data_IF_032183478930
#
_entry.id   IF_032183478930
#
_cell.length_a   1.000
_cell.length_b   1.000
_cell.length_c   1.000
_cell.angle_alpha   90.00
_cell.angle_beta   90.00
_cell.angle_gamma   90.00
#
_symmetry.space_group_name_H-M   'P 1'
#
loop_
_entity.id
_entity.type
_entity.pdbx_description
1 polymer ?
#
# COMPACT_ATOMS: atom_id res chain seq x y z
N UNK A 1 22.61 12.87 -24.48
CA UNK A 1 22.10 12.19 -23.56
C UNK A 1 21.69 13.15 -22.34
N UNK A 2 20.58 13.57 -21.42
CA UNK A 2 20.66 14.22 -20.81
C UNK A 2 21.10 13.53 -19.53
N UNK A 3 22.04 14.80 -18.86
CA UNK A 3 22.79 13.76 -17.45
C UNK A 3 21.50 13.45 -16.29
N UNK A 4 21.64 12.56 -15.97
CA UNK A 4 21.04 12.02 -15.00
C UNK A 4 20.44 13.63 -13.51
N UNK A 5 21.58 13.81 -13.47
CA UNK A 5 21.72 14.89 -12.59
C UNK A 5 20.46 16.34 -12.70
N UNK A 6 20.35 16.52 -14.39
CA UNK A 6 19.08 17.48 -14.41
C UNK A 6 17.82 16.55 -14.57
N UNK A 7 17.76 15.53 -14.52
CA UNK A 7 16.47 14.36 -14.54
C UNK A 7 16.06 14.55 -12.94
N UNK A 8 16.67 14.07 -12.09
CA UNK A 8 16.18 13.96 -10.65
C UNK A 8 15.23 15.72 -10.10
N UNK A 9 15.61 16.49 -10.26
CA UNK A 9 14.66 17.74 -9.76
C UNK A 9 12.76 17.04 -10.65
N UNK A 10 12.93 17.29 -11.55
CA UNK A 10 11.42 17.02 -12.57
C UNK A 10 11.01 15.80 -11.60
N UNK A 11 11.76 14.65 -11.84
CA UNK A 11 11.26 13.21 -11.26
C UNK A 11 10.63 13.59 -9.35
N UNK A 12 12.04 14.42 -8.87
CA UNK A 12 11.17 14.64 -7.58
C UNK A 12 9.70 15.56 -7.39
N UNK A 13 9.98 16.47 -8.27
CA UNK A 13 8.76 17.58 -8.40
C UNK A 13 7.32 17.03 -8.16
N UNK A 14 7.91 15.71 -9.54
CA UNK A 14 6.59 14.71 -10.07
C UNK A 14 6.02 14.44 -8.88
N UNK A 15 6.57 13.20 -8.20
CA UNK A 15 6.58 12.33 -7.32
C UNK A 15 5.90 13.57 -5.78
N UNK A 16 6.51 14.39 -5.79
CA UNK A 16 5.78 14.87 -4.46
C UNK A 16 4.57 16.07 -5.04
N UNK A 17 4.27 16.41 -6.07
CA UNK A 17 2.74 17.24 -6.36
C UNK A 17 2.19 16.03 -6.88
N UNK A 18 2.19 14.53 -7.22
CA UNK A 18 0.71 13.82 -7.33
C UNK A 18 0.40 13.37 -6.05
N UNK A 19 -1.11 12.87 -6.01
CA UNK A 19 -1.96 12.25 -5.27
C UNK A 19 -1.72 10.52 -5.18
N UNK A 20 -1.10 10.16 -6.14
CA UNK A 20 -0.81 9.08 -6.01
C UNK A 20 0.26 8.52 -6.64
N UNK A 21 0.75 7.16 -6.27
CA UNK A 21 2.03 6.60 -6.63
C UNK A 21 2.12 6.46 -7.90
N UNK A 22 3.38 7.24 -8.49
CA UNK A 22 3.79 7.28 -10.14
C UNK A 22 4.57 5.89 -10.25
N UNK A 23 3.88 5.25 -11.16
CA UNK A 23 5.39 4.25 -11.84
C UNK A 23 6.40 4.92 -12.21
N UNK A 24 7.72 4.05 -12.55
CA UNK A 24 8.37 4.42 -13.20
C UNK A 24 8.39 4.92 -14.67
N UNK A 25 7.70 4.35 -15.51
CA UNK A 25 7.30 4.23 -16.71
C UNK A 25 6.82 5.77 -16.92
N UNK A 26 5.07 5.62 -15.97
CA UNK A 26 4.50 7.31 -15.61
C UNK A 26 5.41 8.13 -15.40
N UNK A 27 6.51 8.06 -14.76
CA UNK A 27 7.48 9.36 -14.01
C UNK A 27 8.70 9.56 -15.71
N UNK A 28 8.71 8.49 -16.12
CA UNK A 28 9.73 8.54 -17.39
C UNK A 28 8.85 9.23 -18.72
N UNK A 29 7.59 9.13 -19.01
CA UNK A 29 6.62 9.76 -19.79
C UNK A 29 6.18 11.43 -19.08
N UNK A 30 6.36 11.27 -18.64
CA UNK A 30 5.87 12.54 -17.81
C UNK A 30 6.81 13.77 -18.41
N UNK A 31 8.26 12.99 -17.84
CA UNK A 31 9.49 13.89 -18.00
C UNK A 31 9.39 14.05 -19.69
N UNK A 32 9.44 13.13 -19.95
CA UNK A 32 9.76 12.92 -22.02
C UNK A 32 9.01 14.07 -22.42
N UNK A 33 7.61 13.87 -21.66
CA UNK A 33 6.50 15.20 -22.31
C UNK A 33 6.76 16.77 -22.03
N UNK A 34 7.30 16.67 -20.81
CA UNK A 34 7.58 17.95 -20.07
C UNK A 34 8.42 18.74 -20.69
N UNK A 35 9.43 17.82 -21.22
CA UNK A 35 10.75 18.14 -21.21
C UNK A 35 11.21 17.77 -23.62
N UNK A 36 9.61 17.41 -24.03
CA UNK A 36 9.52 17.22 -25.10
C UNK A 36 10.13 18.06 -26.36
N UNK A 37 10.78 19.08 -26.12
CA UNK A 37 11.22 19.52 -27.15
C UNK A 37 12.63 19.65 -27.08
N UNK A 38 13.71 18.84 -26.30
CA UNK A 38 14.97 18.44 -26.03
C UNK A 38 14.84 17.10 -27.09
N UNK A 39 16.14 17.08 -27.71
CA UNK A 39 16.64 16.08 -29.11
C UNK A 39 16.51 15.09 -28.30
N UNK A 40 16.69 14.55 -27.02
CA UNK A 40 17.06 13.84 -26.10
C UNK A 40 15.96 13.21 -25.39
N UNK A 41 15.29 12.01 -25.57
CA UNK A 41 14.36 11.67 -24.44
C UNK A 41 15.21 10.53 -23.33
N UNK A 42 14.69 11.21 -22.35
CA UNK A 42 15.11 9.80 -21.02
C UNK A 42 14.91 8.28 -21.25
N UNK A 43 15.70 7.52 -21.16
CA UNK A 43 15.46 6.22 -20.72
C UNK A 43 15.17 5.92 -19.65
N UNK A 44 14.45 4.45 -19.34
CA UNK A 44 14.27 3.62 -18.10
C UNK A 44 15.05 3.91 -17.06
N UNK A 45 16.43 3.38 -17.83
CA UNK A 45 17.29 3.29 -17.15
C UNK A 45 18.05 4.30 -16.51
N UNK A 46 17.85 5.50 -17.21
CA UNK A 46 17.61 7.17 -16.72
C UNK A 46 17.03 7.29 -15.51
N UNK A 47 15.47 6.95 -15.77
CA UNK A 47 14.77 7.19 -14.80
C UNK A 47 14.99 6.81 -13.73
N UNK A 48 15.53 5.34 -13.96
CA UNK A 48 15.94 4.30 -12.52
C UNK A 48 16.92 4.98 -11.47
N UNK A 49 17.89 5.43 -12.30
CA UNK A 49 19.40 5.49 -11.61
C UNK A 49 19.03 7.06 -10.76
N UNK A 50 18.02 7.71 -11.59
CA UNK A 50 17.21 8.90 -10.78
C UNK A 50 16.50 8.80 -9.90
N UNK A 51 15.86 7.95 -9.94
CA UNK A 51 15.30 7.57 -8.25
C UNK A 51 16.06 6.84 -6.92
N UNK A 52 16.94 6.10 -7.64
CA UNK A 52 17.79 5.73 -6.80
C UNK A 52 18.40 7.21 -6.19
N UNK A 53 19.04 8.08 -6.80
CA UNK A 53 19.48 9.11 -5.93
C UNK A 53 18.78 9.76 -5.37
N UNK A 54 17.43 9.91 -5.86
CA UNK A 54 16.12 10.32 -4.94
C UNK A 54 15.79 9.77 -3.62
N UNK A 55 16.00 7.92 -4.18
CA UNK A 55 15.84 7.41 -2.69
C UNK A 55 16.97 7.83 -1.59
N UNK A 56 18.39 7.35 -2.13
CA UNK A 56 19.39 7.82 -1.00
C UNK A 56 19.32 9.30 -0.84
N UNK A 57 19.16 10.24 -1.10
CA UNK A 57 19.05 11.42 -0.53
C UNK A 57 18.12 11.66 0.47
N UNK A 58 16.90 10.82 0.40
CA UNK A 58 15.90 10.94 1.13
C UNK A 58 16.02 10.13 2.04
N UNK A 59 16.61 9.25 1.85
CA UNK A 59 17.31 7.87 3.50
C UNK A 59 17.85 8.36 4.52
N UNK A 60 18.37 9.73 4.70
CA UNK A 60 19.49 9.98 5.23
C UNK A 60 18.19 10.98 6.69
N UNK A 61 19.02 10.68 7.51
CA UNK A 61 18.40 11.43 8.96
C UNK A 61 17.97 12.53 8.85
N UNK A 62 18.51 13.64 8.35
CA UNK A 62 18.16 14.82 7.59
C UNK A 62 16.32 15.25 7.65
N UNK A 63 15.97 14.34 6.83
CA UNK A 63 14.48 14.31 6.48
C UNK A 63 13.53 13.28 7.47
N UNK A 64 12.21 14.01 7.69
CA UNK A 64 11.62 13.29 8.44
C UNK A 64 10.58 11.67 7.32
N UNK A 65 10.40 12.43 6.18
CA UNK A 65 10.28 11.79 4.79
C UNK A 65 11.46 11.08 4.04
N UNK A 66 10.14 9.92 3.40
CA UNK A 66 11.25 9.32 2.36
C UNK A 66 10.65 8.93 1.26
N UNK A 67 11.12 8.91 -0.13
CA UNK A 67 10.92 7.96 -1.41
C UNK A 67 11.00 6.76 -1.28
N UNK A 68 9.69 6.53 -1.21
CA UNK A 68 9.82 4.58 -1.34
C UNK A 68 8.80 4.03 -2.63
N UNK A 69 8.89 3.13 -3.16
CA UNK A 69 7.77 2.14 -3.84
C UNK A 69 6.76 1.85 -3.24
N UNK A 70 5.42 1.90 -2.86
CA UNK A 70 4.27 1.86 -2.89
C UNK A 70 2.84 1.38 -4.04
N UNK A 71 2.27 0.84 -3.53
CA UNK A 71 0.93 1.01 -4.22
C UNK A 71 1.22 1.35 -5.91
N UNK A 72 2.32 0.37 -6.00
CA UNK A 72 2.77 -0.19 -7.89
C UNK A 72 3.58 1.17 -8.32
N UNK A 73 3.89 2.11 -7.32
CA UNK A 73 4.66 3.59 -7.62
C UNK A 73 5.41 4.06 -6.51
N UNK A 74 6.20 4.94 -6.99
CA UNK A 74 7.09 6.00 -6.06
C UNK A 74 5.72 6.92 -5.24
N UNK A 75 6.27 7.29 -4.00
CA UNK A 75 5.72 8.02 -3.47
C UNK A 75 6.68 8.53 -2.27
N UNK A 76 6.20 9.93 -1.96
CA UNK A 76 6.74 10.57 -0.52
C UNK A 76 5.46 10.22 0.69
N UNK A 77 6.48 9.34 1.24
CA UNK A 77 6.43 9.05 3.27
C UNK A 77 6.74 9.72 4.03
N UNK A 78 6.05 9.92 5.36
CA UNK A 78 6.43 10.06 6.33
C UNK A 78 7.42 9.04 6.87
N UNK A 79 8.71 8.74 7.23
CA UNK A 79 9.39 7.63 7.96
C UNK A 79 8.89 6.88 9.73
N UNK A 80 8.68 5.80 9.63
CA UNK A 80 7.85 5.47 10.65
C UNK A 80 8.11 6.03 12.10
N UNK A 81 9.65 6.70 12.33
CA UNK A 81 9.86 7.16 13.77
C UNK A 81 8.66 8.03 14.18
N UNK A 82 8.34 8.80 13.11
CA UNK A 82 7.33 10.22 13.13
C UNK A 82 5.98 10.29 13.06
N UNK A 83 5.40 8.94 13.10
CA UNK A 83 3.86 8.28 12.41
C UNK A 83 3.30 8.44 13.54
N UNK A 84 3.71 9.01 15.49
CA UNK A 84 2.95 8.67 16.35
C UNK A 84 2.48 10.19 16.65
N UNK A 85 3.65 11.53 15.58
CA UNK A 85 3.62 12.71 15.91
C UNK A 85 2.74 12.84 15.31
N UNK A 86 2.66 12.44 13.99
CA UNK A 86 1.84 12.52 12.69
C UNK A 86 0.34 12.49 13.09
N UNK A 87 -0.13 10.91 13.74
CA UNK A 87 -1.32 10.44 14.47
C UNK A 87 -1.75 11.63 15.31
N UNK A 88 -1.18 13.06 15.90
CA UNK A 88 -1.74 13.86 16.37
C UNK A 88 -2.38 14.80 16.07
N UNK A 89 -1.84 15.26 14.50
CA UNK A 89 -2.66 16.06 13.50
C UNK A 89 -3.91 15.57 13.11
N UNK A 90 -4.06 14.27 12.85
CA UNK A 90 -5.23 13.71 12.14
C UNK A 90 -6.42 13.38 13.61
N UNK A 91 -6.41 12.93 14.60
CA UNK A 91 -7.00 12.62 15.38
C UNK A 91 -7.69 11.24 14.96
N UNK A 92 -8.91 11.03 15.04
CA UNK A 92 -9.36 9.72 15.14
C UNK A 92 -10.04 9.42 13.71
N UNK A 93 -9.53 10.87 12.46
CA UNK A 93 -10.03 10.86 11.09
C UNK A 93 -9.22 9.79 10.31
N UNK A 94 -7.97 9.44 10.85
CA UNK A 94 -6.74 8.46 9.93
C UNK A 94 -7.23 7.82 10.57
N UNK A 95 -8.24 7.08 11.54
CA UNK A 95 -8.74 5.64 11.68
C UNK A 95 -9.85 5.61 12.06
N UNK A 96 -10.39 5.73 10.37
CA UNK A 96 -11.42 4.38 10.07
C UNK A 96 -11.20 3.52 9.41
N UNK A 97 -11.35 2.85 10.67
CA UNK A 97 -10.66 1.23 10.46
C UNK A 97 -11.72 0.96 10.02
N UNK A 98 -11.81 0.05 9.07
CA UNK A 98 -12.24 -0.96 8.59
C UNK A 98 -12.84 -1.88 9.81
N UNK A 99 -14.33 -2.53 9.76
CA UNK A 99 -15.00 -3.04 10.67
C UNK A 99 -13.98 -4.33 10.84
N UNK A 100 -14.03 -5.31 11.88
CA UNK A 100 -13.61 -6.56 11.83
C UNK A 100 -14.23 -7.44 10.42
N UNK A 101 -15.28 -7.07 10.33
CA UNK A 101 -16.02 -8.29 9.59
C UNK A 101 -15.58 -7.50 8.15
N UNK A 102 -15.03 -6.09 7.46
CA UNK A 102 -14.32 -5.87 6.73
C UNK A 102 -13.10 -6.24 6.19
N UNK A 103 -12.28 -6.47 7.36
CA UNK A 103 -10.96 -6.87 7.32
C UNK A 103 -10.66 -7.93 7.18
N UNK A 104 -11.69 -9.32 7.66
CA UNK A 104 -11.98 -10.67 7.40
C UNK A 104 -12.06 -10.71 5.62
N UNK A 105 -13.33 -9.81 5.60
CA UNK A 105 -13.57 -9.96 4.02
C UNK A 105 -12.51 -9.91 2.71
N UNK A 106 -11.88 -8.49 3.41
CA UNK A 106 -10.64 -8.11 2.30
C UNK A 106 -9.32 -8.91 2.26
N UNK A 107 -9.40 -9.64 3.86
CA UNK A 107 -8.28 -11.17 4.04
C UNK A 107 -8.71 -11.93 3.00
N UNK A 108 -9.89 -12.18 2.85
CA UNK A 108 -10.44 -13.46 2.14
C UNK A 108 -10.05 -12.99 0.68
N UNK A 109 -10.42 -11.56 -0.04
CA UNK A 109 -10.18 -11.79 -1.44
C UNK A 109 -8.47 -11.47 -1.20
N UNK A 110 -7.65 -10.51 -0.74
CA UNK A 110 -6.34 -10.60 -0.92
C UNK A 110 -5.53 -11.83 -1.08
N UNK A 111 -6.26 -13.27 -0.40
CA UNK A 111 -5.34 -14.78 -0.53
C UNK A 111 -5.78 -15.07 -1.69
N UNK A 112 -7.27 -15.02 -2.06
CA UNK A 112 -8.08 -16.11 -3.06
C UNK A 112 -8.74 -15.58 -3.82
N UNK A 113 -8.11 -13.97 -4.28
CA UNK A 113 -8.49 -13.08 -5.84
C UNK A 113 -7.53 -14.27 -6.88
N UNK A 114 -8.48 -14.18 -7.78
CA UNK A 114 -10.26 -14.01 -8.13
C UNK A 114 -11.03 -14.72 -7.48
N UNK A 115 -11.81 -14.31 -6.69
CA UNK A 115 -12.94 -15.10 -5.88
C UNK A 115 -14.12 -14.33 -6.22
N UNK A 116 -15.19 -14.83 -6.05
CA UNK A 116 -17.07 -14.50 -6.16
C UNK A 116 -17.25 -14.20 -4.33
N UNK A 117 -18.26 -13.30 -4.48
CA UNK A 117 -19.13 -13.23 -3.36
C UNK A 117 -19.25 -14.15 -2.86
N UNK A 118 -20.30 -15.64 -3.38
CA UNK A 118 -20.51 -16.56 -2.34
C UNK A 118 -19.52 -17.17 -2.29
N UNK A 119 -18.33 -17.62 -2.76
CA UNK A 119 -16.95 -18.00 -2.39
C UNK A 119 -16.63 -17.56 -0.98
N UNK A 120 -17.05 -16.14 -1.06
CA UNK A 120 -16.64 -15.60 0.20
C UNK A 120 -17.38 -15.75 1.42
N UNK A 121 -18.63 -16.47 1.08
CA UNK A 121 -19.62 -16.26 2.23
C UNK A 121 -19.56 -17.77 2.57
N UNK A 122 -19.46 -18.37 1.83
CA UNK A 122 -18.72 -20.01 2.09
C UNK A 122 -17.55 -20.13 3.31
N UNK A 123 -16.82 -19.19 3.08
CA UNK A 123 -15.95 -19.34 3.70
C UNK A 123 -16.13 -18.33 5.43
N UNK A 124 -16.96 -17.51 5.46
CA UNK A 124 -16.37 -16.89 6.26
C UNK A 124 -17.91 -17.28 7.38
N UNK A 125 -19.02 -17.82 6.59
CA UNK A 125 -20.32 -18.61 7.24
C UNK A 125 -21.61 -17.51 7.86
N UNK A 126 -21.26 -16.04 6.75
CA UNK A 126 -22.00 -15.28 7.09
C UNK A 126 -22.71 -14.25 5.77
N UNK A 127 -23.26 -13.78 4.99
CA UNK A 127 -23.04 -12.28 4.28
C UNK A 127 -21.82 -11.28 4.68
N UNK A 128 -21.40 -11.30 3.21
CA UNK A 128 -21.11 -10.38 2.96
C UNK A 128 -21.12 -9.04 2.57
N UNK A 129 -22.29 -8.82 1.95
CA UNK A 129 -22.60 -7.55 0.51
C UNK A 129 -22.40 -6.26 1.51
N UNK A 130 -22.60 -6.83 2.57
CA UNK A 130 -22.38 -4.58 3.47
C UNK A 130 -20.81 -4.70 3.46
N UNK A 131 -19.96 -5.56 3.96
CA UNK A 131 -18.85 -5.70 4.13
C UNK A 131 -18.07 -5.26 2.31
N UNK A 132 -18.18 -5.87 1.13
CA UNK A 132 -17.60 -6.00 -0.02
C UNK A 132 -18.49 -4.65 -0.56
N UNK A 133 -19.60 -4.26 -0.52
CA UNK A 133 -19.62 -2.69 -0.93
C UNK A 133 -18.82 -1.72 0.17
N UNK A 134 -19.06 -2.12 0.99
CA UNK A 134 -18.15 -1.06 1.85
C UNK A 134 -16.71 -1.11 1.50
N UNK A 135 -15.93 -1.99 0.85
CA UNK A 135 -14.73 -2.51 0.45
C UNK A 135 -14.72 -1.30 -1.46
N UNK A 136 -15.50 -1.50 -1.62
CA UNK A 136 -15.60 -1.23 -3.30
C UNK A 136 -15.88 0.48 -2.80
N UNK A 137 -16.62 0.83 -2.03
CA UNK A 137 -16.72 2.33 -1.73
C UNK A 137 -15.50 3.11 -1.13
N UNK A 138 -14.48 2.00 -0.24
CA UNK A 138 -13.39 2.58 -0.18
C UNK A 138 -12.17 2.25 -1.11
N UNK A 139 -12.74 1.73 -2.04
CA UNK A 139 -11.57 1.62 -3.33
C UNK A 139 -10.53 0.51 -2.85
N UNK A 140 -11.03 -0.24 -2.13
CA UNK A 140 -9.95 -1.36 -1.35
C UNK A 140 -9.72 -2.75 -2.49
N UNK A 141 -11.15 -3.12 -3.24
CA UNK A 141 -10.87 -4.12 -3.84
C UNK A 141 -11.84 -3.59 -5.48
N UNK A 142 -11.71 -4.24 -6.12
CA UNK A 142 -12.02 -4.36 -7.76
C UNK A 142 -12.87 -5.47 -7.95
N UNK A 143 -13.97 -4.75 -8.89
CA UNK A 143 -14.42 -5.90 -9.93
C UNK A 143 -13.71 -6.44 -11.15
N UNK A 144 -13.00 -7.56 -11.15
CA UNK A 144 -11.98 -8.20 -12.37
C UNK A 144 -12.60 -9.17 -13.06
N UNK A 145 -14.05 -9.21 -13.28
CA UNK A 145 -14.79 -9.38 -14.28
C UNK A 145 -16.13 -10.43 -13.63
N UNK A 146 -16.02 -11.69 -14.45
CA UNK A 146 -17.07 -12.13 -14.40
C UNK A 146 -16.77 -14.25 -14.00
N UNK A 147 -17.19 -14.76 -13.30
CA UNK A 147 -16.95 -16.41 -13.74
C UNK A 147 -18.05 -17.45 -14.53
N UNK A 148 -17.50 -16.75 -15.60
CA UNK A 148 -17.70 -18.00 -16.83
C UNK A 148 -18.23 -19.37 -16.25
N UNK A 149 -17.44 -19.85 -15.76
CA UNK A 149 -17.60 -21.49 -15.09
C UNK A 149 -18.88 -21.91 -14.48
N UNK A 150 -19.22 -20.97 -13.61
CA UNK A 150 -20.41 -20.92 -13.15
C UNK A 150 -21.85 -20.36 -13.25
N UNK A 151 -23.00 -21.17 -13.04
CA UNK A 151 -23.86 -20.49 -12.98
C UNK A 151 -24.53 -19.36 -12.84
N UNK A 152 -25.14 -18.53 -13.90
CA UNK A 152 -25.70 -16.87 -13.29
C UNK A 152 -24.11 -15.97 -13.60
N UNK A 153 -22.93 -16.69 -13.79
CA UNK A 153 -21.90 -15.65 -14.19
C UNK A 153 -21.51 -14.76 -13.19
N UNK A 154 -21.51 -14.88 -11.84
CA UNK A 154 -21.32 -14.29 -10.96
C UNK A 154 -19.81 -13.39 -11.04
N UNK A 155 -20.03 -11.67 -10.42
CA UNK A 155 -19.26 -11.39 -10.38
C UNK A 155 -17.95 -11.59 -9.67
N UNK A 156 -16.92 -11.68 -10.06
CA UNK A 156 -15.39 -11.22 -8.93
C UNK A 156 -14.59 -10.48 -8.85
N UNK A 157 -14.04 -11.03 -7.47
CA UNK A 157 -13.29 -9.75 -6.90
C UNK A 157 -12.24 -9.60 -6.73
N UNK A 158 -11.23 -8.65 -6.74
CA UNK A 158 -9.86 -8.60 -7.10
C UNK A 158 -9.36 -7.49 -5.62
N UNK A 159 -8.06 -7.19 -5.27
CA UNK A 159 -7.20 -5.88 -4.86
C UNK A 159 -7.40 -5.22 -5.78
N UNK A 160 -7.46 -4.02 -4.97
CA UNK A 160 -7.08 -2.77 -5.94
C UNK A 160 -5.44 -2.22 -6.14
N UNK A 161 -4.81 -1.23 -6.66
CA UNK A 161 -3.83 -0.56 -6.28
C UNK A 161 -3.91 0.00 -5.08
N UNK A 162 -5.27 0.70 -4.68
CA UNK A 162 -5.44 1.36 -2.99
C UNK A 162 -5.07 0.41 -1.99
N UNK A 163 -5.82 -0.53 -1.93
CA UNK A 163 -5.48 -1.95 -1.51
C UNK A 163 -3.64 -1.77 -1.27
N UNK A 164 -2.96 -1.91 -2.62
CA UNK A 164 -1.34 -2.15 -2.64
C UNK A 164 -0.73 -0.82 -1.43
N UNK A 165 -1.28 0.26 -2.14
CA UNK A 165 -0.96 1.48 -1.00
C UNK A 165 -1.13 1.86 0.19
N UNK A 166 -2.25 1.55 0.88
CA UNK A 166 -3.17 1.08 2.06
C UNK A 166 -2.15 0.30 3.08
N UNK A 167 -2.00 -0.85 2.06
CA UNK A 167 -0.86 -1.67 2.93
C UNK A 167 0.66 -1.45 2.83
N UNK A 168 1.15 -0.55 2.12
CA UNK A 168 2.72 -0.30 1.92
C UNK A 168 3.10 -1.84 0.95
N UNK A 169 2.60 -2.30 0.14
CA UNK A 169 2.94 -3.63 -0.55
C UNK A 169 3.05 -3.28 -2.07
N UNK A 170 3.99 -3.42 -2.54
CA UNK A 170 3.51 -3.51 -4.26
C UNK A 170 2.80 -4.57 -5.25
N UNK A 171 3.05 -5.62 -4.49
CA UNK A 171 1.78 -6.90 -5.24
C UNK A 171 1.36 -7.65 -4.25
N UNK A 172 0.36 -8.52 -4.67
CA UNK A 172 0.35 -9.48 -4.32
C UNK A 172 1.18 -10.64 -3.84
N UNK A 173 2.09 -11.02 -3.75
CA UNK A 173 3.04 -11.61 -3.67
C UNK A 173 3.62 -11.28 -2.47
N UNK A 174 3.66 -9.95 -1.90
CA UNK A 174 4.34 -9.20 -0.62
C UNK A 174 3.44 -9.67 0.72
N UNK A 175 2.38 -10.31 0.53
CA UNK A 175 1.30 -10.67 1.51
C UNK A 175 1.85 -11.47 1.98
N UNK A 176 2.28 -11.36 3.66
CA UNK A 176 2.83 -12.77 4.36
C UNK A 176 1.94 -13.38 4.32
N UNK A 177 2.87 -14.45 4.45
CA UNK A 177 2.41 -15.83 4.61
C UNK A 177 1.53 -16.37 5.38
N UNK A 178 0.82 -17.53 5.63
CA UNK A 178 -0.19 -17.62 6.80
C UNK A 178 0.71 -18.50 7.69
N UNK A 179 2.18 -18.76 7.40
CA UNK A 179 2.92 -19.39 8.35
C UNK A 179 3.50 -18.50 9.25
N UNK A 180 4.05 -17.44 8.21
CA UNK A 180 4.70 -16.02 8.73
C UNK A 180 3.72 -15.53 10.22
N UNK A 181 2.50 -15.09 10.13
CA UNK A 181 1.33 -14.69 10.55
C UNK A 181 1.19 -15.38 12.08
N UNK A 182 1.63 -17.05 11.76
CA UNK A 182 1.32 -17.71 13.04
C UNK A 182 2.34 -17.36 13.51
N UNK A 183 3.47 -17.61 13.27
CA UNK A 183 4.58 -17.61 13.70
C UNK A 183 4.90 -16.26 14.87
N UNK A 184 4.45 -14.97 14.09
CA UNK A 184 4.25 -13.61 14.72
C UNK A 184 3.37 -13.44 16.34
N UNK A 185 2.61 -14.30 15.55
CA UNK A 185 1.31 -14.55 16.66
C UNK A 185 1.89 -15.54 17.65
N UNK A 186 2.97 -16.49 18.27
CA UNK A 186 3.60 -17.62 19.06
C UNK A 186 4.81 -16.31 19.53
N UNK A 187 4.94 -15.39 19.48
CA UNK A 187 5.69 -14.85 19.90
C UNK A 187 4.68 -13.85 21.29
N UNK A 188 4.69 -15.15 22.65
CA UNK A 188 4.18 -14.81 23.81
C UNK A 188 4.12 -13.33 24.67
N UNK A 189 3.11 -12.68 25.12
CA UNK A 189 2.88 -11.33 25.50
C UNK A 189 4.11 -11.18 26.78
N UNK A 190 4.82 -10.51 26.78
CA UNK A 190 5.98 -10.62 27.98
C UNK A 190 5.02 -10.53 29.02
N UNK A 191 4.66 -11.77 30.22
CA UNK A 191 4.19 -11.34 31.08
C UNK A 191 4.58 -10.25 32.10
N UNK A 192 3.59 -9.29 31.93
CA UNK A 192 3.75 -7.83 33.28
C UNK A 192 3.85 -8.82 34.75
N UNK A 193 5.30 -8.51 35.27
CA UNK A 193 4.91 -9.01 36.39
C UNK A 193 4.28 -7.74 37.08
N UNK A 194 3.38 -8.21 37.67
CA UNK A 194 2.95 -7.23 38.81
C UNK A 194 3.16 -7.78 39.63
N UNK A 195 4.26 -6.39 40.34
CA UNK A 195 4.94 -6.71 42.02
C UNK A 195 4.14 -5.34 42.42
N UNK A 196 3.35 -5.99 43.15
CA UNK A 196 2.48 -5.27 44.33
C UNK A 196 3.59 -5.11 45.40
N UNK A 197 3.35 -3.88 45.96
CA UNK A 197 4.27 -3.56 47.04
C UNK A 197 3.81 -4.01 47.79
N UNK A 198 4.64 -4.81 49.06
CA UNK A 198 4.01 -5.48 50.11
C UNK A 198 4.23 -4.28 51.22
N UNK A 199 3.55 -4.44 52.06
CA UNK A 199 2.45 -3.12 52.85
C UNK A 199 3.55 -3.79 53.94
N UNK A 200 4.66 -2.91 54.59
CA UNK A 200 4.78 -3.40 56.04
C UNK A 200 4.28 -3.10 57.18
N UNK A 201 3.52 -3.99 58.11
CA UNK A 201 2.82 -3.44 59.26
C UNK A 201 4.00 -2.92 60.29
#
# INVERSE_FOLDING_TARGET
>A
MPDVSAIVPHIEALIFASDKPLSTAELRDLVNNALGFLEDRISSDQTEAALQAITEKYATEFYSFEVIQSGGGWQFLTKKEFHKTIAQLNGDKFLKRLSPASLETLAIIAYKQPVTKGEIESIRGVSSDYAVQKLLEKELIVIAGRNEKLPGHPLVYATSRNFMDYFGINSSEDLPTIKEVLAEQLVEPTAIKDTLPEEEA
#
